data_IF_433976541327
#
_entry.id   IF_433976541327
#
_cell.length_a   1.000
_cell.length_b   1.000
_cell.length_c   1.000
_cell.angle_alpha   90.00
_cell.angle_beta   90.00
_cell.angle_gamma   90.00
#
_symmetry.space_group_name_H-M   'P 1'
#
loop_
_entity.id
_entity.type
_entity.pdbx_description
1 polymer ?
#
# COMPACT_ATOMS: atom_id res chain seq x y z
N UNK A 1 4.24 -5.32 -31.30
CA UNK A 1 4.16 -5.20 -30.09
C UNK A 1 2.70 -6.08 -29.76
N UNK A 2 2.93 -6.11 -28.17
CA UNK A 2 2.28 -6.98 -27.35
C UNK A 2 1.76 -8.30 -27.30
N UNK A 3 2.07 -9.49 -28.51
CA UNK A 3 1.94 -11.05 -27.90
C UNK A 3 2.38 -11.49 -26.20
N UNK A 4 3.44 -10.30 -26.00
CA UNK A 4 4.24 -11.21 -25.00
C UNK A 4 2.90 -10.99 -23.58
N UNK A 5 2.70 -9.51 -23.49
CA UNK A 5 1.69 -9.34 -22.26
C UNK A 5 0.76 -9.90 -21.98
N UNK A 6 -0.08 -10.07 -23.32
CA UNK A 6 -0.96 -11.19 -23.55
C UNK A 6 -0.65 -12.93 -22.53
N UNK A 7 0.39 -13.44 -22.96
CA UNK A 7 0.84 -15.00 -22.34
C UNK A 7 0.70 -14.86 -20.31
N UNK A 8 0.12 -15.93 -20.04
CA UNK A 8 0.34 -16.11 -18.94
C UNK A 8 1.36 -15.87 -18.33
N UNK A 9 0.91 -15.05 -17.23
CA UNK A 9 1.98 -14.75 -15.84
C UNK A 9 2.32 -16.14 -15.16
N UNK A 10 3.38 -16.76 -14.81
CA UNK A 10 3.79 -17.85 -14.62
C UNK A 10 5.07 -17.01 -13.16
N UNK A 11 4.38 -17.25 -12.24
CA UNK A 11 5.37 -17.18 -10.83
C UNK A 11 4.77 -18.00 -10.23
N UNK A 12 5.78 -18.90 -9.39
CA UNK A 12 5.30 -19.64 -8.40
C UNK A 12 4.44 -19.52 -7.44
N UNK A 13 4.79 -18.20 -6.94
CA UNK A 13 4.50 -18.09 -5.42
C UNK A 13 3.78 -16.94 -5.77
N UNK A 14 3.75 -16.04 -7.13
CA UNK A 14 2.54 -14.81 -7.14
C UNK A 14 1.64 -15.48 -7.62
N UNK A 15 0.13 -14.80 -7.12
CA UNK A 15 -1.19 -14.90 -7.51
C UNK A 15 -1.16 -16.27 -7.91
N UNK A 16 -1.16 -17.25 -6.69
CA UNK A 16 -1.64 -18.78 -6.85
C UNK A 16 -2.82 -19.02 -6.73
N UNK A 17 -3.07 -19.74 -8.25
CA UNK A 17 -4.91 -19.98 -8.29
C UNK A 17 -5.60 -19.19 -9.12
N UNK A 18 -4.23 -17.77 -9.57
CA UNK A 18 -5.18 -16.89 -10.57
C UNK A 18 -4.78 -17.34 -11.69
N UNK A 19 -5.56 -17.41 -12.64
CA UNK A 19 -5.06 -17.50 -14.35
C UNK A 19 -5.02 -15.75 -14.80
N UNK A 20 -3.99 -14.72 -14.12
CA UNK A 20 -3.20 -14.13 -14.73
C UNK A 20 -2.58 -13.73 -16.33
N UNK A 21 -3.14 -13.09 -16.65
CA UNK A 21 -1.66 -12.65 -17.94
C UNK A 21 -0.99 -11.48 -17.08
N UNK A 22 0.16 -11.93 -17.90
CA UNK A 22 1.26 -10.67 -17.32
C UNK A 22 1.25 -8.94 -17.35
N UNK A 23 0.11 -8.40 -18.32
CA UNK A 23 -0.56 -7.29 -18.20
C UNK A 23 -0.94 -6.92 -16.99
N UNK A 24 -2.44 -8.15 -16.49
CA UNK A 24 -2.95 -8.31 -15.18
C UNK A 24 -2.21 -8.19 -14.14
N UNK A 25 -1.67 -9.05 -14.13
CA UNK A 25 -0.08 -9.38 -12.87
C UNK A 25 0.48 -7.92 -13.05
N UNK A 26 1.32 -7.35 -14.21
CA UNK A 26 1.98 -6.38 -13.81
C UNK A 26 1.15 -5.39 -13.46
N UNK A 27 0.24 -5.15 -13.89
CA UNK A 27 -0.87 -4.49 -13.22
C UNK A 27 -1.35 -4.39 -11.73
N UNK A 28 -1.38 -5.02 -11.28
CA UNK A 28 -1.67 -5.26 -9.82
C UNK A 28 -0.72 -4.92 -8.92
N UNK A 29 0.63 -5.76 -9.61
CA UNK A 29 1.75 -5.53 -8.88
C UNK A 29 2.38 -4.12 -8.82
N UNK A 30 1.78 -3.12 -9.76
CA UNK A 30 2.74 -2.07 -10.16
C UNK A 30 1.22 -0.63 -9.47
N UNK A 31 0.03 -1.08 -9.13
CA UNK A 31 -0.79 -0.56 -7.85
C UNK A 31 -0.71 -0.57 -6.51
N UNK A 32 -0.13 -2.06 -6.01
CA UNK A 32 0.62 -2.54 -4.79
C UNK A 32 1.29 -1.05 -4.20
N UNK A 33 2.36 -0.61 -5.65
CA UNK A 33 3.92 -0.57 -4.69
C UNK A 33 4.44 -0.76 -4.25
N UNK A 34 4.62 -2.38 -4.40
CA UNK A 34 5.52 -3.55 -2.74
C UNK A 34 6.51 -3.40 -3.75
N UNK A 35 6.81 -3.36 -5.27
CA UNK A 35 7.77 -3.56 -6.11
C UNK A 35 8.54 -2.87 -6.75
N UNK A 36 9.80 -3.00 -7.01
CA UNK A 36 10.82 -2.01 -7.49
C UNK A 36 11.72 -2.86 -8.62
N UNK A 37 12.27 -2.15 -9.49
CA UNK A 37 12.73 -3.10 -11.03
C UNK A 37 14.45 -2.72 -10.16
N UNK A 38 14.88 -3.82 -10.77
CA UNK A 38 16.86 -4.04 -10.16
C UNK A 38 17.27 -4.59 -11.42
N UNK A 39 18.38 -5.32 -11.12
CA UNK A 39 19.10 -5.94 -12.28
C UNK A 39 19.75 -6.74 -11.38
N UNK A 40 19.55 -8.09 -12.31
CA UNK A 40 19.89 -9.20 -12.06
C UNK A 40 21.56 -9.87 -12.79
N UNK A 41 22.59 -10.30 -12.35
CA UNK A 41 23.54 -10.85 -13.22
C UNK A 41 23.10 -12.26 -13.76
N UNK A 42 23.53 -12.82 -15.18
CA UNK A 42 22.65 -13.49 -15.72
C UNK A 42 24.34 -14.27 -15.96
N UNK A 43 24.46 -15.03 -14.90
CA UNK A 43 26.01 -15.56 -15.27
C UNK A 43 26.24 -16.44 -16.37
N UNK A 44 25.41 -17.28 -16.87
CA UNK A 44 25.07 -18.22 -18.03
C UNK A 44 25.83 -17.11 -19.02
N UNK A 45 25.06 -16.37 -19.53
CA UNK A 45 24.96 -15.45 -20.59
C UNK A 45 26.41 -14.62 -20.75
N UNK A 46 26.41 -13.92 -19.77
CA UNK A 46 28.32 -13.73 -18.70
C UNK A 46 29.02 -14.28 -19.47
N UNK A 47 28.61 -15.50 -18.85
CA UNK A 47 29.97 -16.23 -19.44
C UNK A 47 30.67 -16.66 -20.97
N UNK A 48 28.75 -17.36 -21.38
CA UNK A 48 29.00 -17.06 -22.87
C UNK A 48 29.92 -15.77 -23.45
N UNK A 49 29.28 -14.59 -23.02
CA UNK A 49 29.62 -13.31 -24.06
C UNK A 49 31.61 -12.90 -23.71
N UNK A 50 31.56 -13.59 -22.60
CA UNK A 50 33.07 -13.60 -21.95
C UNK A 50 34.17 -14.64 -22.19
N UNK A 51 33.81 -15.81 -22.83
CA UNK A 51 34.54 -16.64 -23.16
C UNK A 51 35.77 -16.46 -24.13
N UNK A 52 36.32 -16.44 -23.82
CA UNK A 52 38.42 -16.53 -23.95
C UNK A 52 38.66 -14.85 -23.84
N UNK A 53 37.94 -14.11 -22.87
CA UNK A 53 38.15 -12.78 -22.17
C UNK A 53 39.41 -13.25 -21.22
N UNK A 54 40.04 -12.07 -20.56
CA UNK A 54 40.86 -12.20 -19.47
C UNK A 54 39.76 -11.42 -18.14
N UNK A 55 40.04 -11.46 -16.86
CA UNK A 55 39.48 -10.91 -15.60
C UNK A 55 38.96 -9.82 -16.10
N UNK A 56 40.18 -8.75 -16.67
CA UNK A 56 39.90 -7.06 -16.56
C UNK A 56 39.07 -7.03 -17.85
N UNK A 57 38.52 -7.58 -18.85
CA UNK A 57 37.41 -7.61 -19.87
C UNK A 57 36.32 -8.13 -19.46
N UNK A 58 36.02 -8.56 -18.70
CA UNK A 58 35.05 -8.85 -18.01
C UNK A 58 33.41 -8.16 -17.82
N UNK A 59 32.64 -8.23 -18.53
CA UNK A 59 31.40 -7.47 -18.94
C UNK A 59 30.20 -8.34 -18.71
N UNK A 60 29.22 -8.13 -17.45
CA UNK A 60 28.40 -8.69 -16.99
C UNK A 60 27.10 -8.90 -18.03
N UNK A 61 26.49 -9.51 -18.10
CA UNK A 61 25.20 -9.06 -18.22
C UNK A 61 24.16 -9.17 -17.56
N UNK A 62 23.22 -8.10 -17.83
CA UNK A 62 22.08 -8.17 -16.13
C UNK A 62 20.89 -8.91 -17.05
N UNK A 63 20.02 -9.13 -15.97
CA UNK A 63 18.85 -9.14 -16.77
C UNK A 63 17.97 -8.47 -16.20
N UNK A 64 16.77 -7.36 -16.43
CA UNK A 64 16.09 -6.35 -15.72
C UNK A 64 15.00 -7.68 -15.18
N UNK A 65 14.77 -7.37 -13.72
CA UNK A 65 14.07 -7.90 -12.71
C UNK A 65 13.17 -7.12 -11.68
N UNK A 66 11.70 -7.65 -11.44
CA UNK A 66 11.10 -6.96 -10.66
C UNK A 66 11.19 -7.33 -9.25
N UNK A 67 11.54 -6.86 -8.17
CA UNK A 67 11.85 -7.20 -6.72
C UNK A 67 10.49 -7.19 -6.09
N UNK A 68 9.98 -7.71 -5.09
CA UNK A 68 9.23 -7.25 -3.94
C UNK A 68 9.76 -6.81 -2.71
N UNK A 69 9.90 -5.87 -2.09
CA UNK A 69 9.94 -5.20 -0.96
C UNK A 69 10.17 -5.82 0.28
N UNK A 70 9.12 -6.63 0.44
CA UNK A 70 8.79 -7.54 1.74
C UNK A 70 9.82 -8.68 2.01
N UNK A 71 9.99 -8.69 3.03
CA UNK A 71 10.64 -10.21 3.54
C UNK A 71 10.59 -11.56 2.75
N UNK A 72 9.50 -11.73 2.12
CA UNK A 72 9.54 -12.86 1.30
C UNK A 72 9.88 -13.07 0.04
N UNK A 73 10.88 -12.28 -0.36
CA UNK A 73 12.19 -12.33 -1.17
C UNK A 73 11.60 -13.00 -2.51
N UNK A 74 10.89 -12.45 -3.40
CA UNK A 74 10.47 -12.74 -4.65
C UNK A 74 10.87 -12.11 -6.03
N UNK A 75 11.55 -12.20 -6.77
CA UNK A 75 11.83 -12.06 -8.05
C UNK A 75 11.64 -12.37 -9.59
N UNK A 76 11.15 -11.44 -10.24
CA UNK A 76 10.49 -11.74 -11.75
C UNK A 76 11.34 -11.02 -12.46
N UNK A 77 11.81 -12.34 -13.51
CA UNK A 77 12.60 -11.85 -14.77
C UNK A 77 11.65 -10.90 -15.89
N UNK A 78 11.89 -9.68 -16.31
CA UNK A 78 11.08 -8.91 -17.24
C UNK A 78 11.59 -9.04 -18.58
N UNK A 79 10.92 -8.91 -19.37
CA UNK A 79 11.13 -8.38 -20.85
C UNK A 79 11.07 -7.29 -21.23
N UNK A 80 11.37 -6.87 -22.40
CA UNK A 80 11.88 -5.08 -22.48
C UNK A 80 10.05 -4.87 -21.96
N UNK A 81 9.35 -5.10 -23.14
CA UNK A 81 7.60 -4.58 -23.01
C UNK A 81 7.27 -5.17 -21.46
N UNK A 82 7.40 -5.93 -20.93
CA UNK A 82 7.10 -6.25 -19.51
C UNK A 82 7.42 -4.68 -18.56
N UNK A 83 8.98 -4.40 -18.95
CA UNK A 83 9.34 -3.60 -18.08
C UNK A 83 8.88 -2.28 -18.19
N UNK A 84 8.56 -1.85 -19.85
CA UNK A 84 7.91 -0.53 -20.24
C UNK A 84 6.29 -0.40 -19.58
N UNK A 85 5.91 -1.13 -19.26
CA UNK A 85 4.41 -1.49 -19.02
C UNK A 85 4.63 -1.36 -17.64
N UNK A 86 4.89 -1.82 -16.81
CA UNK A 86 5.25 -1.92 -15.32
C UNK A 86 5.58 -0.43 -15.37
N UNK A 87 6.79 0.19 -15.83
CA UNK A 87 7.02 1.45 -15.50
C UNK A 87 5.60 2.81 -15.84
N UNK A 88 5.16 2.65 -16.75
CA UNK A 88 3.95 3.21 -17.13
C UNK A 88 2.62 3.06 -16.42
N UNK A 89 2.27 1.83 -16.04
CA UNK A 89 1.61 1.66 -14.66
C UNK A 89 1.61 1.83 -13.44
N UNK A 90 3.11 1.54 -12.77
CA UNK A 90 3.66 2.25 -11.70
C UNK A 90 3.53 3.90 -11.87
N UNK A 91 3.64 4.46 -12.62
CA UNK A 91 3.93 5.94 -12.63
C UNK A 91 2.26 6.49 -12.30
N UNK A 92 1.50 5.92 -13.35
CA UNK A 92 0.21 6.02 -13.22
C UNK A 92 -0.58 6.01 -11.74
N UNK A 93 -0.24 5.17 -11.05
CA UNK A 93 -0.82 4.89 -9.42
C UNK A 93 -0.11 5.80 -8.78
N UNK A 94 1.07 5.81 -9.05
CA UNK A 94 1.77 6.75 -8.31
C UNK A 94 1.03 8.39 -7.97
N UNK A 95 0.66 9.02 -9.51
CA UNK A 95 0.20 10.28 -9.55
C UNK A 95 -1.48 9.89 -9.19
N UNK A 96 -1.92 9.30 -9.02
CA UNK A 96 -3.24 9.00 -8.68
C UNK A 96 -3.61 8.86 -7.21
N UNK A 97 -2.30 8.13 -6.45
CA UNK A 97 -2.28 8.52 -5.19
C UNK A 97 -2.02 9.68 -4.56
N UNK A 98 -0.76 10.56 -5.31
CA UNK A 98 -0.75 11.61 -5.06
C UNK A 98 -1.98 12.53 -5.08
N UNK A 99 -3.43 12.31 -6.31
CA UNK A 99 -4.29 12.98 -6.59
C UNK A 99 -5.09 13.14 -5.33
N UNK A 100 -5.18 11.54 -5.26
CA UNK A 100 -6.03 11.49 -3.84
C UNK A 100 -6.15 11.93 -2.82
N UNK A 101 -4.48 12.42 -2.63
CA UNK A 101 -3.74 12.64 -1.21
C UNK A 101 -4.28 14.43 -1.32
N UNK A 102 -4.06 14.93 -2.60
CA UNK A 102 -4.71 16.29 -2.78
C UNK A 102 -5.82 16.74 -2.72
N UNK A 103 -6.91 15.53 -3.20
CA UNK A 103 -8.41 15.75 -3.22
C UNK A 103 -8.16 15.78 -1.69
N UNK A 104 -8.25 15.08 -0.83
CA UNK A 104 -8.62 14.58 0.68
C UNK A 104 -7.87 15.64 1.73
N UNK A 105 -6.91 16.58 1.42
CA UNK A 105 -6.28 17.59 2.03
C UNK A 105 -7.46 19.39 1.78
N UNK A 106 -7.73 19.16 0.17
CA UNK A 106 -8.22 20.34 -0.32
C UNK A 106 -10.13 20.36 -0.47
N UNK A 107 -10.42 19.23 -0.51
CA UNK A 107 -11.91 19.09 -0.71
C UNK A 107 -12.65 19.72 0.27
N UNK A 108 -13.71 20.34 0.11
CA UNK A 108 -14.50 20.79 1.11
C UNK A 108 -15.53 20.03 1.41
N UNK A 109 -15.62 18.94 0.67
CA UNK A 109 -16.70 17.57 0.93
C UNK A 109 -15.73 16.90 2.15
N UNK A 110 -14.57 16.67 1.46
CA UNK A 110 -14.10 15.73 2.49
C UNK A 110 -13.56 16.18 4.00
N UNK A 111 -13.01 17.16 3.84
CA UNK A 111 -13.53 18.01 5.12
C UNK A 111 -14.72 17.74 5.92
N UNK A 112 -15.32 18.08 5.30
CA UNK A 112 -17.03 17.95 6.29
C UNK A 112 -17.24 17.14 6.23
N UNK A 113 -16.84 15.61 5.99
CA UNK A 113 -17.18 14.29 5.98
C UNK A 113 -16.20 13.82 7.18
N UNK A 114 -14.90 14.39 7.08
CA UNK A 114 -14.23 14.12 8.14
C UNK A 114 -14.54 15.08 9.53
N UNK A 115 -15.14 15.86 9.73
CA UNK A 115 -15.56 17.13 10.68
C UNK A 115 -17.22 16.22 11.51
N UNK A 116 -17.79 15.54 10.13
CA UNK A 116 -19.28 15.28 10.60
C UNK A 116 -18.82 13.82 11.74
N UNK A 117 -17.83 12.58 10.63
CA UNK A 117 -17.28 11.30 11.54
C UNK A 117 -16.96 11.26 13.05
N UNK A 118 -15.79 13.27 12.76
CA UNK A 118 -15.34 13.26 14.43
C UNK A 118 -16.37 13.61 15.30
N UNK A 119 -17.77 14.78 14.89
CA UNK A 119 -18.81 14.75 15.74
C UNK A 119 -19.42 13.51 16.02
N UNK A 120 -19.27 12.51 15.14
CA UNK A 120 -20.11 10.96 15.65
C UNK A 120 -19.19 10.47 16.63
N UNK A 121 -17.87 10.55 16.51
CA UNK A 121 -17.21 10.00 17.62
C UNK A 121 -17.54 10.57 18.61
N UNK A 122 -17.14 11.70 18.78
CA UNK A 122 -17.68 12.51 20.04
C UNK A 122 -18.80 12.29 20.92
N UNK A 123 -20.21 12.08 20.06
CA UNK A 123 -21.48 12.06 20.53
C UNK A 123 -21.47 10.50 21.31
N UNK A 124 -20.74 9.54 20.19
CA UNK A 124 -20.43 8.27 20.71
C UNK A 124 -19.67 8.11 21.98
N UNK A 125 -18.61 9.14 22.36
CA UNK A 125 -17.94 8.67 23.32
C UNK A 125 -18.45 9.66 24.38
N UNK A 126 -19.46 10.77 24.62
CA UNK A 126 -20.37 11.37 25.52
C UNK A 126 -21.07 10.68 25.91
N UNK A 127 -21.75 9.94 24.96
CA UNK A 127 -23.02 8.71 25.21
C UNK A 127 -22.30 7.34 26.07
N UNK A 128 -21.24 6.97 26.16
CA UNK A 128 -20.63 5.86 26.32
C UNK A 128 -20.77 6.73 28.29
N UNK A 129 -19.60 7.82 27.92
CA UNK A 129 -19.41 8.37 29.78
C UNK A 129 -21.01 8.42 30.04
N UNK A 130 -21.70 9.27 29.73
CA UNK A 130 -22.86 9.15 30.30
C UNK A 130 -23.43 7.74 30.79
N UNK A 131 -23.41 6.75 29.96
CA UNK A 131 -24.07 5.32 30.77
C UNK A 131 -23.43 5.21 31.70
N UNK A 132 -21.40 4.89 31.53
CA UNK A 132 -20.89 4.68 32.75
C UNK A 132 -21.30 5.13 34.03
N UNK A 133 -21.34 6.81 33.93
CA UNK A 133 -21.69 7.17 35.35
C UNK A 133 -23.20 7.13 35.69
N UNK A 134 -24.27 6.57 35.20
CA UNK A 134 -25.44 5.72 34.94
C UNK A 134 -24.80 4.53 36.23
N UNK A 135 -24.34 4.05 35.74
CA UNK A 135 -23.38 2.62 36.34
C UNK A 135 -22.63 2.74 37.85
N UNK A 136 -22.32 3.45 37.38
CA UNK A 136 -21.16 4.52 38.63
C UNK A 136 -22.08 4.60 40.12
N UNK A 137 -23.24 5.23 39.54
CA UNK A 137 -24.08 6.01 40.48
C UNK A 137 -24.68 4.88 41.33
N UNK A 138 -24.85 3.75 40.90
CA UNK A 138 -25.78 2.38 41.48
C UNK A 138 -24.41 1.36 41.89
N UNK A 139 -23.29 0.99 41.35
CA UNK A 139 -22.60 -0.02 41.60
C UNK A 139 -21.12 0.79 42.23
N UNK A 140 -20.85 1.54 42.04
CA UNK A 140 -19.79 1.54 41.95
C UNK A 140 -19.33 3.44 41.94
N UNK A 141 -19.76 3.90 43.59
CA UNK A 141 -19.56 4.96 43.97
C UNK A 141 -18.03 6.12 44.02
N UNK A 142 -17.39 5.27 44.67
CA UNK A 142 -16.06 5.70 44.30
C UNK A 142 -15.73 6.44 43.11
N UNK A 143 -16.46 5.61 41.66
CA UNK A 143 -15.93 6.32 40.59
C UNK A 143 -16.63 7.44 40.11
N UNK A 144 -17.62 7.80 40.91
CA UNK A 144 -18.79 8.46 40.18
C UNK A 144 -18.03 10.23 39.72
N UNK A 145 -17.23 10.55 40.58
CA UNK A 145 -16.71 11.97 40.41
C UNK A 145 -16.13 11.49 39.04
N UNK A 146 -14.83 10.71 38.57
CA UNK A 146 -14.50 10.42 37.77
C UNK A 146 -15.39 10.66 36.44
N UNK A 147 -16.44 9.65 36.46
CA UNK A 147 -17.32 9.13 35.31
C UNK A 147 -17.99 10.99 34.60
N UNK A 148 -18.20 11.73 36.40
CA UNK A 148 -18.75 12.94 35.44
C UNK A 148 -17.71 14.26 35.39
N UNK A 149 -16.55 14.40 35.48
CA UNK A 149 -15.77 15.04 35.28
C UNK A 149 -15.50 14.32 33.76
N UNK A 150 -15.65 12.99 33.05
CA UNK A 150 -15.23 12.51 31.99
C UNK A 150 -16.24 13.07 31.23
N UNK A 151 -17.59 12.67 31.49
CA UNK A 151 -19.02 13.68 30.71
C UNK A 151 -18.73 15.27 30.44
N UNK A 152 -18.35 15.78 31.52
CA UNK A 152 -18.18 17.15 31.39
C UNK A 152 -16.85 17.67 30.40
N UNK A 153 -15.67 17.32 30.28
CA UNK A 153 -14.78 17.18 29.35
C UNK A 153 -15.84 16.49 27.77
N UNK A 154 -16.01 15.19 27.63
CA UNK A 154 -16.68 15.16 26.65
C UNK A 154 -17.51 16.07 26.08
N UNK A 155 -18.35 16.58 27.00
CA UNK A 155 -19.29 17.91 26.31
C UNK A 155 -18.69 18.93 25.90
N UNK A 156 -17.54 19.38 26.44
CA UNK A 156 -17.06 20.39 26.53
C UNK A 156 -16.16 20.34 24.77
N UNK A 157 -15.97 19.70 25.27
CA UNK A 157 -14.58 18.63 23.50
C UNK A 157 -16.07 18.52 22.43
N UNK A 158 -17.34 18.33 22.83
CA UNK A 158 -18.63 18.14 21.57
C UNK A 158 -18.76 19.82 20.82
N UNK A 159 -18.94 20.72 22.22
CA UNK A 159 -19.37 21.94 22.00
C UNK A 159 -18.19 22.84 21.08
N UNK A 160 -17.03 22.65 21.87
CA UNK A 160 -16.16 23.60 20.98
C UNK A 160 -15.15 22.84 19.26
N UNK A 161 -16.37 21.99 19.06
CA UNK A 161 -16.55 21.40 17.66
C UNK A 161 -17.55 21.77 16.54
#
# INVERSE_FOLDING_TARGET
>A
MKKDLEKRFSHRAWFVGQKLTRKEALDKLAETGDFYLDKKINYKESEKKNLGKGVFDYEPVNDDILCYCGKEKGTYKLTLAEKEYFIKRDNYYRIQKELKAVVELTSPKEREEKRIRKIESLKYNLQHSENELKTALKKYPESVDFWRDKVIKDKELLLNY
#
